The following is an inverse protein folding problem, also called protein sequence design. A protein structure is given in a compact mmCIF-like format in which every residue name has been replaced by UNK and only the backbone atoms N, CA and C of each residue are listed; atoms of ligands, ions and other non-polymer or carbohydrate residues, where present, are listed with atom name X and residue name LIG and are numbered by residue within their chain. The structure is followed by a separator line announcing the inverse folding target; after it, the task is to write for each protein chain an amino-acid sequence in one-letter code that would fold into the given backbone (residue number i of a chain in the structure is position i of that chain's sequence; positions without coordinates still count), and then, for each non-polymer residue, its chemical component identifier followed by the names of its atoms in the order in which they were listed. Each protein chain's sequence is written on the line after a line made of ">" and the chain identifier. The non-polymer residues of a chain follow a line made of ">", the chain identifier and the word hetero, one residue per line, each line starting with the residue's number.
data_IF_924226415001
#
_entry.id   IF_924226415001
#
_cell.length_a   1.000
_cell.length_b   1.000
_cell.length_c   1.000
_cell.angle_alpha   90.00
_cell.angle_beta   90.00
_cell.angle_gamma   90.00
#
_symmetry.space_group_name_H-M   'P 1'
#
loop_
_entity.id
_entity.type
_entity.pdbx_description
1 polymer ?
#
# COMPACT_ATOMS: atom_id res chain seq x y z
N UNK A 1 -37.44 10.80 -9.30
CA UNK A 1 -37.05 9.56 -10.17
C UNK A 1 -35.66 8.98 -10.90
N UNK A 2 -35.67 9.83 -11.77
CA UNK A 2 -33.98 9.74 -12.56
C UNK A 2 -33.01 9.87 -12.01
N UNK A 3 -32.64 10.80 -11.47
CA UNK A 3 -31.47 10.51 -9.87
C UNK A 3 -31.16 9.19 -9.27
N UNK A 4 -32.21 8.68 -8.36
CA UNK A 4 -32.24 7.37 -7.92
C UNK A 4 -32.08 6.47 -9.47
N UNK A 5 -32.53 6.50 -10.33
CA UNK A 5 -32.14 5.01 -10.85
C UNK A 5 -31.20 5.61 -11.60
N UNK A 6 -30.02 6.29 -12.20
CA UNK A 6 -28.93 6.69 -11.97
C UNK A 6 -27.65 6.10 -11.38
N UNK A 7 -28.11 6.36 -9.83
CA UNK A 7 -27.37 6.31 -8.61
C UNK A 7 -27.56 4.60 -9.13
N UNK A 8 -28.83 4.00 -8.62
CA UNK A 8 -28.68 2.38 -8.17
C UNK A 8 -27.88 2.01 -9.70
N UNK A 9 -28.06 2.33 -11.15
CA UNK A 9 -27.16 2.33 -12.21
C UNK A 9 -25.48 1.65 -11.96
N UNK A 10 -25.08 2.78 -11.01
CA UNK A 10 -23.62 3.15 -10.58
C UNK A 10 -23.14 2.54 -9.82
N UNK A 11 -23.76 2.15 -8.72
CA UNK A 11 -23.88 1.36 -7.76
C UNK A 11 -23.80 -0.20 -8.21
N UNK A 12 -24.49 -0.54 -8.69
CA UNK A 12 -24.53 -2.14 -9.38
C UNK A 12 -23.65 -2.47 -10.29
N UNK A 13 -23.47 -1.20 -11.40
CA UNK A 13 -22.05 -1.39 -11.86
C UNK A 13 -20.73 -1.70 -11.45
N UNK A 14 -20.63 -0.56 -10.08
CA UNK A 14 -19.33 -0.68 -8.72
C UNK A 14 -18.97 -2.14 -8.47
N UNK A 15 -20.60 -2.64 -7.94
CA UNK A 15 -20.40 -3.96 -7.39
C UNK A 15 -19.93 -5.06 -8.22
N UNK A 16 -20.55 -4.75 -9.26
CA UNK A 16 -20.30 -6.05 -10.59
C UNK A 16 -18.85 -6.24 -11.02
N UNK A 17 -18.09 -4.63 -10.84
CA UNK A 17 -16.72 -4.23 -11.32
C UNK A 17 -15.53 -5.02 -10.21
N UNK A 18 -16.17 -5.01 -9.36
CA UNK A 18 -15.33 -4.96 -8.03
C UNK A 18 -16.01 -6.21 -7.13
N UNK A 19 -16.29 -7.03 -7.60
CA UNK A 19 -17.29 -8.34 -6.64
C UNK A 19 -15.96 -8.97 -5.99
N UNK A 20 -15.08 -9.87 -6.97
CA UNK A 20 -13.81 -10.42 -6.08
C UNK A 20 -13.34 -9.72 -5.47
N UNK A 21 -13.02 -8.60 -5.12
CA UNK A 21 -12.49 -7.89 -4.44
C UNK A 21 -12.92 -7.99 -3.00
N UNK A 22 -14.62 -7.00 -3.23
CA UNK A 22 -15.87 -6.91 -1.99
C UNK A 22 -15.83 -8.37 -1.45
N UNK A 23 -15.99 -9.58 -2.23
CA UNK A 23 -15.62 -11.45 -1.21
C UNK A 23 -14.36 -11.53 -0.27
N UNK A 24 -13.46 -10.58 -0.70
CA UNK A 24 -12.13 -10.63 -0.19
C UNK A 24 -12.51 -10.45 1.24
N UNK A 25 -12.86 -8.59 1.26
CA UNK A 25 -13.02 -8.04 2.48
C UNK A 25 -13.01 -8.83 3.73
N UNK A 26 -14.13 -9.73 4.12
CA UNK A 26 -14.21 -10.24 5.29
C UNK A 26 -13.03 -11.34 5.31
N UNK A 27 -12.39 -12.01 4.34
CA UNK A 27 -11.48 -12.58 4.97
C UNK A 27 -9.85 -12.24 5.26
N UNK A 28 -9.83 -10.74 5.37
CA UNK A 28 -8.75 -10.66 5.76
C UNK A 28 -9.40 -9.64 7.21
N UNK A 29 -8.72 -9.67 8.24
CA UNK A 29 -8.89 -9.34 9.80
C UNK A 29 -8.33 -7.38 9.71
N UNK A 30 -10.05 -6.60 9.39
CA UNK A 30 -9.60 -5.25 9.14
C UNK A 30 -8.91 -4.49 8.31
N UNK A 31 -8.35 -4.64 8.01
CA UNK A 31 -7.53 -4.09 6.78
C UNK A 31 -8.19 -3.39 5.40
N UNK A 32 -9.65 -2.70 6.03
CA UNK A 32 -9.52 -2.53 4.61
C UNK A 32 -8.24 -1.53 3.59
N UNK A 33 -8.56 -1.73 2.64
CA UNK A 33 -7.42 -1.09 1.32
C UNK A 33 -7.47 0.30 1.58
N UNK A 34 -8.83 1.02 1.86
CA UNK A 34 -8.81 2.49 1.89
C UNK A 34 -7.86 3.17 2.63
N UNK A 35 -8.27 3.28 3.76
CA UNK A 35 -7.21 3.43 5.06
C UNK A 35 -5.50 3.77 4.15
N UNK A 36 -5.27 2.39 3.95
CA UNK A 36 -3.85 1.98 3.96
C UNK A 36 -3.21 2.66 2.45
N UNK A 37 -3.94 2.69 1.18
CA UNK A 37 -4.02 3.49 0.08
C UNK A 37 -4.11 4.88 0.37
N UNK A 38 -4.75 5.39 1.36
CA UNK A 38 -4.79 6.62 1.36
C UNK A 38 -3.58 6.87 2.36
N UNK A 39 -3.00 6.36 3.28
CA UNK A 39 -1.84 6.67 3.87
C UNK A 39 -0.13 6.51 3.23
N UNK A 40 -0.53 5.65 2.17
CA UNK A 40 0.43 5.67 0.90
C UNK A 40 0.38 7.00 0.13
N UNK A 41 -0.98 6.87 -0.83
CA UNK A 41 -0.93 8.19 -1.28
C UNK A 41 -0.08 9.37 -0.51
N UNK A 42 -0.60 9.80 0.87
CA UNK A 42 0.11 11.00 2.00
C UNK A 42 1.34 10.87 2.18
N UNK A 43 2.05 9.59 2.33
CA UNK A 43 3.20 9.54 3.20
C UNK A 43 4.59 8.89 2.12
N UNK A 44 3.65 8.59 0.86
CA UNK A 44 4.66 7.92 -0.12
C UNK A 44 4.45 8.94 -1.56
N UNK A 45 3.61 8.42 -2.06
CA UNK A 45 2.98 8.85 -3.30
C UNK A 45 3.12 10.48 -3.78
N UNK A 46 2.76 11.87 -2.35
CA UNK A 46 2.57 13.48 -2.79
C UNK A 46 4.47 13.28 -3.01
N UNK A 47 5.21 12.63 -2.04
CA UNK A 47 6.52 13.03 -2.35
C UNK A 47 7.27 12.62 -3.85
N UNK A 48 6.58 11.75 -4.14
CA UNK A 48 6.99 11.75 -5.71
C UNK A 48 6.71 12.71 -6.71
N UNK A 49 5.34 13.59 -6.49
CA UNK A 49 4.74 14.17 -7.07
C UNK A 49 4.78 15.74 -6.96
N UNK A 50 5.94 15.73 -7.13
CA UNK A 50 6.15 18.01 -6.93
C UNK A 50 5.48 18.70 -6.19
N UNK A 51 4.52 18.13 -4.98
CA UNK A 51 3.62 19.07 -4.96
C UNK A 51 4.31 19.57 -3.26
N UNK A 52 5.71 20.34 -3.34
CA UNK A 52 6.30 20.55 -2.12
C UNK A 52 7.64 19.87 -1.72
N UNK A 53 7.50 18.83 -0.68
CA UNK A 53 8.87 18.19 -0.58
C UNK A 53 8.85 17.24 -1.91
N UNK A 54 10.28 17.11 -2.74
CA UNK A 54 10.07 16.41 -3.95
C UNK A 54 11.14 14.85 -3.47
N UNK A 55 10.82 13.96 -3.39
CA UNK A 55 12.22 12.49 -2.75
C UNK A 55 12.53 12.08 -4.65
N UNK A 56 14.36 12.43 -4.73
CA UNK A 56 14.46 11.68 -5.64
C UNK A 56 14.36 10.02 -5.40
N UNK A 57 14.08 9.35 -6.58
CA UNK A 57 13.52 7.75 -6.96
C UNK A 57 14.87 7.26 -6.45
N UNK A 58 16.03 7.72 -6.98
CA UNK A 58 17.29 6.99 -6.48
C UNK A 58 18.28 7.20 -4.81
N UNK A 59 17.40 8.03 -4.40
CA UNK A 59 18.03 7.96 -2.75
C UNK A 59 16.55 7.60 -2.05
N UNK A 60 15.70 7.32 -2.58
CA UNK A 60 14.28 7.24 -1.59
C UNK A 60 13.80 5.67 -1.74
N UNK A 61 14.33 5.05 -2.82
CA UNK A 61 14.69 3.22 -2.73
C UNK A 61 15.08 2.85 -1.61
N UNK A 62 15.70 2.87 -1.70
CA UNK A 62 16.99 2.36 -0.56
C UNK A 62 16.42 2.61 0.72
N UNK A 63 15.86 3.79 1.36
CA UNK A 63 15.62 4.38 2.21
C UNK A 63 14.02 3.28 2.73
N UNK A 64 13.28 3.39 1.27
CA UNK A 64 11.92 2.35 1.38
C UNK A 64 12.35 1.03 1.68
N UNK A 65 13.09 0.24 1.31
CA UNK A 65 13.37 -1.10 1.12
C UNK A 65 14.17 -1.57 2.49
N UNK A 66 14.71 -0.41 3.16
CA UNK A 66 15.03 -0.17 4.74
C UNK A 66 13.97 -0.23 5.68
N UNK A 67 13.19 0.51 5.42
CA UNK A 67 11.71 0.93 5.85
C UNK A 67 10.84 -0.55 5.86
N UNK A 68 10.95 -1.23 4.96
CA UNK A 68 10.16 -2.45 4.84
C UNK A 68 10.73 -3.62 5.63
N UNK A 69 12.25 -4.19 5.07
CA UNK A 69 12.69 -4.67 6.48
C UNK A 69 12.42 -4.63 7.59
N UNK A 70 11.95 -3.35 8.03
CA UNK A 70 12.33 -3.51 9.49
C UNK A 70 10.38 -3.46 9.76
N UNK A 71 9.36 -3.28 8.85
CA UNK A 71 8.47 -3.27 9.30
C UNK A 71 7.78 -4.62 8.86
N UNK A 72 8.53 -5.70 8.41
CA UNK A 72 8.54 -7.13 7.95
C UNK A 72 8.67 -8.02 9.18
N UNK A 73 9.65 -7.23 9.91
CA UNK A 73 10.71 -8.05 10.95
C UNK A 73 12.00 -8.54 10.47
N UNK A 74 11.83 -8.92 9.13
CA UNK A 74 13.47 -9.21 8.37
C UNK A 74 14.38 -7.92 8.93
N UNK A 75 14.78 -7.12 9.42
CA UNK A 75 15.59 -6.85 9.57
C UNK A 75 16.68 -7.33 10.24
N UNK A 76 16.26 -8.17 11.41
CA UNK A 76 16.61 -8.58 12.50
C UNK A 76 17.93 -10.12 11.63
N UNK A 77 16.87 -11.02 10.78
CA UNK A 77 17.00 -11.36 9.71
C UNK A 77 18.21 -11.90 9.45
N UNK A 78 18.44 -10.50 8.61
CA UNK A 78 19.47 -9.94 7.59
C UNK A 78 20.31 -9.40 8.22
N UNK A 79 20.92 -8.68 9.62
CA UNK A 79 21.78 -8.98 10.39
C UNK A 79 22.72 -10.40 10.62
N UNK A 80 21.95 -11.51 10.99
CA UNK A 80 22.38 -12.53 11.08
C UNK A 80 23.18 -13.51 10.43
N UNK A 81 22.47 -12.59 9.09
CA UNK A 81 22.89 -13.66 7.52
C UNK A 81 24.79 -13.17 7.37
N UNK A 82 24.39 -11.48 7.77
CA UNK A 82 25.71 -10.80 7.38
C UNK A 82 26.85 -11.33 8.38
N UNK A 83 26.37 -11.57 9.86
CA UNK A 83 27.20 -11.66 10.73
C UNK A 83 27.87 -13.17 10.09
N UNK A 84 27.50 -14.27 9.68
CA UNK A 84 27.22 -15.38 9.13
C UNK A 84 28.32 -15.18 8.08
N UNK A 85 28.27 -14.52 7.22
CA UNK A 85 28.71 -14.16 5.87
C UNK A 85 30.30 -13.80 6.34
N UNK A 86 30.36 -12.83 7.71
CA UNK A 86 31.68 -12.56 7.81
C UNK A 86 32.53 -13.53 8.50
N UNK A 87 31.70 -13.78 9.34
CA UNK A 87 32.35 -15.13 9.91
C UNK A 87 32.69 -16.52 9.42
N UNK A 88 32.89 -16.60 8.00
CA UNK A 88 32.95 -17.82 7.02
C UNK A 88 34.41 -17.33 6.42
#
# INVERSE_FOLDING_TARGET
>A
MKKKKKMKKAINYYIAANQDWIENIPKVNGCGSCPVEKTVDITVARRFKKGGMSWYRNGANPLLKLRLLKLNGDWAKRKNDHAMFLAA
#
